data_IF_032771282807
#
_entry.id   IF_032771282807
#
_cell.length_a   1.000
_cell.length_b   1.000
_cell.length_c   1.000
_cell.angle_alpha   90.00
_cell.angle_beta   90.00
_cell.angle_gamma   90.00
#
_symmetry.space_group_name_H-M   'P 1'
#
loop_
_entity.id
_entity.type
_entity.pdbx_description
1 polymer ?
#
# COMPACT_ATOMS: atom_id res chain seq x y z
N UNK A 1 -11.73 -4.52 0.49
CA UNK A 1 -10.79 -4.37 2.13
C UNK A 1 -11.37 -3.17 2.58
N UNK A 2 -12.41 -3.05 3.88
CA UNK A 2 -13.14 -1.76 4.42
C UNK A 2 -12.24 -0.72 5.05
N UNK A 3 -11.34 -0.93 5.53
CA UNK A 3 -10.28 -0.03 5.97
C UNK A 3 -9.32 0.70 4.82
N UNK A 4 -9.16 0.70 3.54
CA UNK A 4 -8.90 1.01 2.65
C UNK A 4 -9.71 2.00 2.45
N UNK A 5 -10.84 1.75 1.92
CA UNK A 5 -12.05 2.26 1.71
C UNK A 5 -13.11 3.71 2.54
N UNK A 6 -12.53 3.46 4.01
CA UNK A 6 -12.07 4.37 5.19
C UNK A 6 -10.93 5.08 4.74
N UNK A 7 -9.45 5.18 4.05
CA UNK A 7 -8.72 6.11 3.66
C UNK A 7 -9.67 7.47 3.15
N UNK A 8 -9.35 8.36 4.00
CA UNK A 8 -9.61 9.67 2.89
C UNK A 8 -8.34 9.95 1.49
N UNK A 9 -8.90 10.41 0.68
CA UNK A 9 -8.73 11.00 -0.32
C UNK A 9 -7.05 11.51 0.12
N UNK A 10 -5.78 10.84 -0.64
CA UNK A 10 -4.42 10.63 -0.65
C UNK A 10 -3.86 10.52 1.26
N UNK A 11 -4.98 9.86 2.03
CA UNK A 11 -4.70 8.66 2.44
C UNK A 11 -3.96 7.32 2.38
N UNK A 12 -2.73 7.18 3.47
CA UNK A 12 -2.39 5.78 2.96
C UNK A 12 -2.03 5.04 4.22
N UNK A 13 -2.65 3.60 3.69
CA UNK A 13 -1.87 2.35 5.07
C UNK A 13 -0.37 2.01 4.21
N UNK A 14 0.47 1.12 5.44
CA UNK A 14 1.73 1.01 5.10
C UNK A 14 1.94 -0.40 6.03
N UNK A 15 2.41 -1.22 4.75
CA UNK A 15 2.20 -2.58 5.91
C UNK A 15 3.84 -3.40 6.04
N UNK A 16 3.80 -4.67 6.13
CA UNK A 16 5.22 -5.13 6.57
C UNK A 16 5.89 -5.68 5.05
N UNK A 17 7.30 -5.20 5.63
CA UNK A 17 8.23 -5.45 4.32
C UNK A 17 7.62 -7.41 3.65
N UNK A 18 8.12 -6.88 2.23
CA UNK A 18 7.93 -7.97 1.45
C UNK A 18 6.64 -9.50 1.25
N UNK A 19 5.30 -8.92 2.53
CA UNK A 19 4.57 -9.77 2.23
C UNK A 19 3.45 -9.58 1.15
N UNK A 20 3.08 -10.48 0.09
CA UNK A 20 2.18 -9.67 -0.59
C UNK A 20 0.84 -10.58 -0.17
N UNK A 21 0.17 -9.07 -0.48
CA UNK A 21 -0.94 -9.09 0.85
C UNK A 21 -2.42 -8.76 0.09
N UNK A 22 -2.77 -7.19 -0.17
CA UNK A 22 -3.71 -6.63 -0.82
C UNK A 22 -3.62 -6.40 -1.89
N UNK A 23 -2.32 -6.09 -2.65
CA UNK A 23 -2.39 -6.05 -3.96
C UNK A 23 -2.48 -6.30 -5.34
N UNK A 24 -2.98 -7.40 -5.17
CA UNK A 24 -3.45 -8.08 -6.22
C UNK A 24 -5.30 -7.73 -6.16
N UNK A 25 -5.74 -7.26 -5.14
CA UNK A 25 -7.16 -6.97 -4.76
C UNK A 25 -7.75 -5.78 -5.06
N UNK A 26 -6.55 -4.75 -5.22
CA UNK A 26 -6.71 -3.25 -5.13
C UNK A 26 -7.06 -3.06 -6.87
N UNK A 27 -7.91 -2.41 -6.68
CA UNK A 27 -8.27 -1.54 -7.65
C UNK A 27 -7.04 0.05 -8.06
N UNK A 28 -6.40 -0.18 -9.11
CA UNK A 28 -5.57 0.81 -9.82
C UNK A 28 -5.88 2.11 -9.73
N UNK A 29 -7.73 1.89 -10.55
CA UNK A 29 -8.38 3.54 -10.60
C UNK A 29 -8.23 4.05 -9.35
N UNK A 30 -7.98 3.80 -8.13
CA UNK A 30 -8.74 3.95 -6.36
C UNK A 30 -7.11 4.25 -5.82
N UNK A 31 -6.50 3.47 -5.89
CA UNK A 31 -5.10 3.56 -5.00
C UNK A 31 -4.06 3.41 -5.77
N UNK A 32 -3.10 4.13 -5.41
CA UNK A 32 -1.40 3.95 -5.69
C UNK A 32 -0.48 2.75 -4.90
N UNK A 33 0.03 2.23 -5.22
CA UNK A 33 1.09 1.29 -4.63
C UNK A 33 2.88 1.56 -5.13
N UNK A 34 3.02 1.96 -3.81
CA UNK A 34 4.89 2.27 -3.68
C UNK A 34 5.15 1.42 -2.70
N UNK A 35 6.48 0.59 -3.61
CA UNK A 35 7.27 -0.02 -2.77
C UNK A 35 8.76 0.63 -2.70
N UNK A 36 9.45 0.15 -1.19
CA UNK A 36 11.10 1.08 -1.37
C UNK A 36 11.26 -0.48 0.11
N UNK A 37 12.86 -0.16 -0.58
CA UNK A 37 13.53 -0.83 0.49
C UNK A 37 13.61 -0.56 1.84
N UNK A 38 13.36 -1.20 2.86
CA UNK A 38 13.84 -0.64 3.96
C UNK A 38 15.37 -0.55 4.61
N UNK A 39 15.96 0.40 4.95
CA UNK A 39 17.34 0.59 5.19
C UNK A 39 18.40 -0.43 4.50
N UNK A 40 19.11 -0.95 4.41
CA UNK A 40 20.29 -1.60 3.84
C UNK A 40 19.70 -3.21 3.98
N UNK A 41 18.78 -3.84 4.17
CA UNK A 41 18.29 -5.09 4.87
C UNK A 41 17.44 -5.54 3.23
N UNK A 42 17.13 -6.72 3.43
CA UNK A 42 16.41 -7.23 2.05
C UNK A 42 14.98 -6.76 2.07
N UNK A 43 14.40 -6.00 3.37
CA UNK A 43 13.04 -5.68 3.60
C UNK A 43 12.35 -4.96 2.30
N UNK A 44 11.45 -4.89 2.13
CA UNK A 44 10.34 -4.00 1.22
C UNK A 44 9.27 -3.36 1.64
N UNK A 45 9.12 -2.41 2.17
CA UNK A 45 7.86 -1.70 2.68
C UNK A 45 6.82 -1.70 1.75
N UNK A 46 5.81 -2.17 1.74
CA UNK A 46 4.52 -0.98 0.98
C UNK A 46 3.52 -0.09 1.40
N UNK A 47 3.27 1.00 0.54
CA UNK A 47 2.53 2.09 1.22
C UNK A 47 1.33 1.87 -0.20
N UNK A 48 0.20 1.70 0.15
CA UNK A 48 -1.06 1.32 -0.15
C UNK A 48 -1.43 3.39 -0.19
N UNK A 49 -1.65 4.42 -1.28
CA UNK A 49 -2.21 5.25 -1.00
C UNK A 49 -4.03 5.73 -2.36
N UNK A 50 -4.64 5.91 -1.81
CA UNK A 50 -5.78 6.47 -1.96
C UNK A 50 -5.90 7.69 -2.56
N UNK A 51 -6.70 7.16 -4.14
CA UNK A 51 -6.28 8.57 -4.85
C UNK A 51 -7.91 9.00 -5.45
N UNK A 52 -8.44 8.25 -4.96
CA UNK A 52 -10.36 8.78 -6.06
C UNK A 52 -10.72 7.64 -4.51
#
# INVERSE_FOLDING_TARGET
MNILQSLKIGGSFHYAPDLPFIEKFLDNKCFTITKYDVDKNDFKATVVKRTK
#
